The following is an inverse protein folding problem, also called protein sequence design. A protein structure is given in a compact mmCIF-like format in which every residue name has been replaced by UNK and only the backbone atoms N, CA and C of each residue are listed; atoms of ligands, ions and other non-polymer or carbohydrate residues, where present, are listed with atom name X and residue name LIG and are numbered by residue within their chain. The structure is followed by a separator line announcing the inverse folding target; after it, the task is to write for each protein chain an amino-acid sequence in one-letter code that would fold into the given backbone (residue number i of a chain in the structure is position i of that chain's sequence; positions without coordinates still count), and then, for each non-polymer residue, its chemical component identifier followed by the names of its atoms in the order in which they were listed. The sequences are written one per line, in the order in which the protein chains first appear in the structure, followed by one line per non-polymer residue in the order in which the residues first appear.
data_IF_632875600639
#
_entry.id   IF_632875600639
#
_cell.length_a   1.000
_cell.length_b   1.000
_cell.length_c   1.000
_cell.angle_alpha   90.00
_cell.angle_beta   90.00
_cell.angle_gamma   90.00
#
_symmetry.space_group_name_H-M   'P 1'
#
loop_
_entity.id
_entity.type
_entity.pdbx_description
1 polymer ?
#
# COMPACT_ATOMS: atom_id res chain seq x y z
N UNK A 1 14.14 -14.83 -11.45
CA UNK A 1 13.08 -14.64 -10.58
C UNK A 1 12.04 -15.96 -9.92
N UNK A 2 11.45 -15.57 -8.58
CA UNK A 2 11.05 -17.31 -7.79
C UNK A 2 9.32 -17.11 -9.07
N UNK A 3 9.57 -18.74 -8.54
CA UNK A 3 8.65 -19.38 -9.72
C UNK A 3 6.81 -18.75 -9.45
N UNK A 4 6.51 -18.71 -7.88
CA UNK A 4 5.20 -18.03 -7.79
C UNK A 4 5.12 -16.52 -7.30
N UNK A 5 6.52 -16.15 -7.86
CA UNK A 5 5.95 -14.56 -8.39
C UNK A 5 5.65 -14.51 -9.55
N UNK A 6 6.51 -15.40 -10.16
CA UNK A 6 6.49 -15.27 -12.11
C UNK A 6 4.61 -15.89 -12.15
N UNK A 7 4.20 -16.66 -11.33
CA UNK A 7 2.79 -17.36 -11.68
C UNK A 7 1.54 -16.15 -11.28
N UNK A 8 2.23 -15.46 -9.95
CA UNK A 8 1.40 -14.71 -9.30
C UNK A 8 0.93 -13.17 -10.33
N UNK A 9 2.13 -12.26 -11.08
CA UNK A 9 2.24 -11.73 -12.33
C UNK A 9 1.50 -12.53 -13.19
N UNK A 10 1.62 -13.37 -14.43
CA UNK A 10 0.90 -14.04 -15.44
C UNK A 10 -0.29 -15.05 -15.15
N UNK A 11 -0.32 -14.92 -13.96
CA UNK A 11 -1.76 -15.79 -14.12
C UNK A 11 -2.94 -14.72 -13.10
N UNK A 12 -2.49 -13.05 -12.97
CA UNK A 12 -3.05 -12.86 -12.06
C UNK A 12 -3.74 -13.15 -10.55
N UNK A 13 -2.75 -13.52 -9.63
CA UNK A 13 -3.34 -14.00 -8.62
C UNK A 13 -2.37 -13.91 -7.69
N UNK A 14 -2.61 -14.70 -6.20
CA UNK A 14 -1.99 -14.42 -5.18
C UNK A 14 -0.57 -15.25 -5.03
N UNK A 15 0.35 -14.81 -4.59
CA UNK A 15 1.98 -15.63 -4.62
C UNK A 15 1.27 -16.81 -4.06
N UNK A 16 0.78 -16.68 -3.19
CA UNK A 16 0.00 -18.03 -1.94
C UNK A 16 -0.91 -19.04 -2.63
N UNK A 17 -1.71 -18.91 -3.87
CA UNK A 17 -2.06 -19.04 -4.49
C UNK A 17 -1.82 -20.33 -5.41
N UNK A 18 -0.20 -19.39 -6.07
CA UNK A 18 0.61 -20.10 -6.79
C UNK A 18 1.43 -20.65 -6.25
N UNK A 19 1.63 -20.84 -5.09
CA UNK A 19 2.37 -21.82 -3.95
C UNK A 19 1.00 -23.06 -4.42
N UNK A 20 0.24 -22.83 -3.95
CA UNK A 20 -1.49 -24.36 -4.32
C UNK A 20 -0.82 -24.62 -5.75
N UNK A 21 -0.66 -23.84 -6.15
CA UNK A 21 -0.69 -24.57 -8.06
C UNK A 21 0.60 -25.62 -8.36
N UNK A 22 1.56 -25.03 -7.99
CA UNK A 22 3.07 -25.66 -7.70
C UNK A 22 3.17 -27.07 -6.78
N UNK A 23 2.13 -26.89 -5.50
CA UNK A 23 2.02 -28.02 -4.63
C UNK A 23 0.99 -29.43 -5.68
N UNK A 24 0.07 -28.41 -6.20
CA UNK A 24 -1.12 -29.48 -6.92
C UNK A 24 -0.18 -30.26 -8.48
N UNK A 25 0.91 -30.26 -8.58
CA UNK A 25 1.78 -30.35 -9.59
C UNK A 25 1.21 -29.91 -11.08
N UNK A 26 0.71 -28.76 -11.10
CA UNK A 26 0.25 -27.91 -12.47
C UNK A 26 0.64 -26.91 -13.18
N UNK A 27 2.35 -27.02 -12.47
CA UNK A 27 3.23 -26.20 -13.41
C UNK A 27 4.62 -27.09 -13.84
N UNK A 28 4.73 -26.53 -14.65
CA UNK A 28 6.27 -27.33 -15.43
C UNK A 28 6.97 -25.68 -15.75
N UNK A 29 8.57 -26.02 -15.84
CA UNK A 29 9.72 -25.57 -15.77
C UNK A 29 10.53 -26.30 -17.19
N UNK A 30 10.55 -25.46 -18.05
CA UNK A 30 11.29 -26.48 -19.26
C UNK A 30 10.47 -27.79 -19.41
N UNK A 31 9.55 -28.14 -19.18
CA UNK A 31 8.85 -29.62 -19.20
C UNK A 31 9.15 -30.54 -17.24
N UNK A 32 9.53 -29.76 -16.85
CA UNK A 32 10.05 -30.32 -15.76
C UNK A 32 9.09 -29.82 -14.42
N UNK A 33 7.95 -30.90 -13.42
CA UNK A 33 7.51 -30.39 -12.57
C UNK A 33 8.04 -29.31 -11.65
N UNK A 34 7.76 -27.93 -11.52
CA UNK A 34 8.24 -27.13 -10.76
C UNK A 34 7.89 -27.25 -9.01
N UNK A 35 9.09 -27.32 -8.25
CA UNK A 35 9.15 -27.16 -6.74
C UNK A 35 8.77 -25.97 -6.23
N UNK A 36 8.34 -25.67 -4.81
CA UNK A 36 8.74 -24.38 -4.32
C UNK A 36 9.79 -23.82 -3.93
N UNK A 37 9.90 -22.51 -4.28
CA UNK A 37 11.28 -22.12 -4.35
C UNK A 37 12.03 -22.28 -5.57
N UNK A 38 11.27 -22.98 -6.63
CA UNK A 38 12.60 -22.61 -7.89
C UNK A 38 12.53 -21.34 -8.65
N UNK A 39 13.36 -21.08 -9.17
CA UNK A 39 13.86 -19.87 -9.63
C UNK A 39 13.17 -20.19 -11.57
N UNK A 40 12.62 -18.81 -12.38
CA UNK A 40 12.52 -18.86 -13.28
C UNK A 40 13.48 -17.97 -14.04
N UNK A 41 14.30 -18.13 -15.08
CA UNK A 41 15.16 -16.78 -15.84
C UNK A 41 14.49 -17.11 -17.10
N UNK A 42 15.24 -16.01 -17.75
CA UNK A 42 14.56 -15.17 -19.44
C UNK A 42 14.21 -16.18 -19.82
N UNK A 43 15.07 -17.32 -20.54
CA UNK A 43 14.81 -17.79 -21.68
C UNK A 43 13.58 -19.43 -21.05
N UNK A 44 13.44 -19.31 -20.07
CA UNK A 44 12.57 -20.34 -19.49
C UNK A 44 11.18 -20.64 -19.84
N UNK A 45 10.66 -21.51 -20.37
CA UNK A 45 9.34 -21.85 -20.83
C UNK A 45 8.50 -22.51 -19.36
N UNK A 46 7.65 -21.78 -19.04
CA UNK A 46 6.72 -21.94 -18.11
C UNK A 46 5.56 -22.28 -18.35
N UNK A 47 4.94 -23.85 -17.77
CA UNK A 47 3.55 -23.95 -18.40
C UNK A 47 2.51 -23.97 -16.85
N UNK A 48 1.24 -23.50 -17.33
CA UNK A 48 0.31 -24.30 -16.47
C UNK A 48 -0.97 -24.88 -16.55
N UNK A 49 -0.96 -25.88 -16.23
CA UNK A 49 -2.08 -27.05 -17.04
C UNK A 49 -2.35 -27.27 -18.63
N UNK A 50 -0.41 -27.59 -19.14
CA UNK A 50 -0.04 -28.13 -20.33
C UNK A 50 0.09 -27.01 -20.95
N UNK A 51 -0.58 -25.68 -20.71
CA UNK A 51 -0.59 -24.48 -21.51
C UNK A 51 1.03 -23.87 -21.23
N UNK A 52 1.30 -22.83 -22.03
CA UNK A 52 2.75 -22.03 -22.16
C UNK A 52 2.44 -20.80 -21.80
N UNK A 53 2.81 -20.36 -20.61
CA UNK A 53 2.33 -18.57 -20.24
C UNK A 53 3.54 -18.28 -21.17
N UNK A 54 2.26 -17.16 -21.60
CA UNK A 54 3.28 -15.67 -21.93
C UNK A 54 4.25 -15.02 -21.49
N UNK A 55 5.42 -14.17 -21.45
CA UNK A 55 6.49 -13.67 -20.40
C UNK A 55 6.48 -12.55 -20.71
N UNK A 56 5.87 -12.06 -21.31
CA UNK A 56 5.31 -10.32 -21.84
C UNK A 56 4.66 -9.96 -20.41
N UNK A 57 4.97 -9.24 -20.09
CA UNK A 57 4.24 -8.17 -18.88
C UNK A 57 4.30 -6.82 -18.85
N UNK A 58 3.36 -5.99 -18.91
CA UNK A 58 3.68 -4.50 -18.49
C UNK A 58 3.34 -4.06 -17.79
N UNK A 59 4.02 -3.24 -16.96
CA UNK A 59 3.85 -2.84 -15.71
C UNK A 59 3.17 -1.67 -15.83
N UNK A 60 2.53 -1.45 -14.64
CA UNK A 60 1.55 -0.13 -14.57
C UNK A 60 1.68 0.21 -13.53
N UNK A 61 1.92 1.62 -13.33
CA UNK A 61 1.95 2.47 -12.15
C UNK A 61 1.24 3.77 -11.92
N UNK A 62 -0.01 3.89 -10.67
CA UNK A 62 -0.87 4.50 -10.76
C UNK A 62 -0.87 4.69 -9.58
N UNK A 63 -1.05 6.56 -9.18
CA UNK A 63 -1.65 7.42 -8.01
C UNK A 63 -2.90 7.38 -7.98
N UNK A 64 -3.88 6.74 -7.08
CA UNK A 64 -5.07 6.63 -6.57
C UNK A 64 -5.76 7.58 -5.24
N UNK A 65 -6.68 8.37 -5.03
CA UNK A 65 -6.72 9.16 -3.78
C UNK A 65 -8.16 8.25 -3.32
N UNK A 66 -7.96 7.75 -2.30
CA UNK A 66 -8.84 6.29 -1.75
C UNK A 66 -9.42 7.19 -0.86
N UNK A 67 -10.66 7.47 -1.17
CA UNK A 67 -12.27 7.77 0.09
C UNK A 67 -12.08 7.35 1.31
N UNK A 68 -13.18 8.43 2.00
CA UNK A 68 -13.18 7.87 3.14
C UNK A 68 -14.28 6.97 3.20
N UNK A 69 -14.26 6.41 4.38
CA UNK A 69 -15.66 4.90 4.15
C UNK A 69 -15.33 3.68 3.88
N UNK A 70 -14.06 3.54 3.34
CA UNK A 70 -13.30 2.25 2.54
C UNK A 70 -12.27 1.32 3.11
N UNK A 71 -12.29 0.49 3.49
CA UNK A 71 -11.12 -0.68 3.88
C UNK A 71 -10.45 -0.92 2.92
N UNK A 72 -8.82 -0.84 2.97
CA UNK A 72 -7.62 -1.53 2.22
C UNK A 72 -7.43 -3.01 2.24
N UNK A 73 -8.36 -3.43 1.78
CA UNK A 73 -8.63 -4.84 1.07
C UNK A 73 -8.75 -5.60 0.21
N UNK A 74 -8.38 -6.82 -0.53
CA UNK A 74 -8.78 -7.22 -1.68
C UNK A 74 -9.89 -8.36 -1.07
N UNK A 75 -10.26 -8.62 -0.07
CA UNK A 75 -11.09 -9.68 0.15
C UNK A 75 -12.15 -8.69 0.90
N UNK A 76 -13.81 -9.35 0.40
CA UNK A 76 -15.10 -8.75 1.40
C UNK A 76 -14.67 -8.71 2.52
N UNK A 77 -15.35 -7.84 3.31
CA UNK A 77 -15.12 -8.00 4.81
C UNK A 77 -16.70 -7.74 5.29
N UNK A 78 -17.35 -8.01 5.60
CA UNK A 78 -18.90 -8.16 6.21
C UNK A 78 -19.14 -6.99 5.10
N UNK A 79 -20.43 -6.38 5.79
CA UNK A 79 -20.88 -5.10 5.26
C UNK A 79 -20.15 -3.62 4.69
N UNK A 80 -18.60 -4.19 4.85
CA UNK A 80 -17.51 -2.72 4.66
C UNK A 80 -17.21 -2.65 3.21
N UNK A 81 -17.23 -1.45 2.81
CA UNK A 81 -16.99 -1.03 1.52
C UNK A 81 -15.20 -1.35 0.99
N UNK A 82 -14.84 -1.87 0.35
CA UNK A 82 -13.48 -2.51 -0.09
C UNK A 82 -12.50 -1.49 -1.07
N UNK A 83 -11.84 -0.94 -0.98
CA UNK A 83 -11.10 -0.32 -2.30
C UNK A 83 -10.85 -0.98 -3.16
N UNK A 84 -10.78 -2.45 -3.21
CA UNK A 84 -10.71 -3.27 -4.39
C UNK A 84 -12.18 -3.33 -5.21
N UNK A 85 -13.34 -2.90 -4.83
CA UNK A 85 -14.43 -2.65 -5.56
C UNK A 85 -14.37 -1.44 -6.59
N UNK A 86 -13.95 -0.24 -5.89
CA UNK A 86 -13.83 0.66 -7.08
C UNK A 86 -11.94 1.13 -8.02
N UNK A 87 -11.66 0.05 -7.90
CA UNK A 87 -10.28 -0.18 -8.75
C UNK A 87 -11.14 -1.05 -9.94
N UNK A 88 -10.84 -0.17 -11.25
CA UNK A 88 -11.11 -1.04 -12.20
C UNK A 88 -10.45 -2.41 -12.45
N UNK A 89 -9.04 -2.03 -12.86
CA UNK A 89 -7.95 -3.31 -12.97
C UNK A 89 -7.97 -3.91 -11.98
N UNK A 90 -8.24 -4.85 -11.67
CA UNK A 90 -7.92 -5.95 -10.76
C UNK A 90 -6.50 -6.68 -10.51
N UNK A 91 -6.04 -6.58 -11.89
CA UNK A 91 -4.01 -7.00 -11.91
C UNK A 91 -3.60 -6.06 -10.94
N UNK A 92 -3.94 -4.72 -10.41
CA UNK A 92 -3.41 -3.67 -9.90
C UNK A 92 -3.35 -3.91 -8.42
N UNK A 93 -2.23 -4.32 -7.38
CA UNK A 93 -2.34 -4.56 -6.10
C UNK A 93 -1.47 -3.16 -5.47
N UNK A 94 -1.46 -3.24 -4.23
CA UNK A 94 -1.47 -1.83 -3.11
C UNK A 94 -1.08 -2.31 -2.18
N UNK A 95 -0.11 -1.34 -1.59
CA UNK A 95 0.70 -2.21 -1.05
C UNK A 95 1.03 -0.37 0.27
N UNK A 96 0.90 -0.80 1.61
CA UNK A 96 0.43 0.07 2.52
C UNK A 96 -0.80 0.08 2.86
N UNK A 97 -1.32 0.67 3.80
CA UNK A 97 -3.13 0.84 4.14
C UNK A 97 -3.03 2.42 4.63
N UNK A 98 -4.51 2.94 4.25
CA UNK A 98 -5.21 3.86 5.02
C UNK A 98 -6.24 3.16 5.48
N UNK A 99 -6.88 3.61 6.64
CA UNK A 99 -7.98 3.51 7.96
C UNK A 99 -8.62 3.46 6.88
N UNK A 100 -10.30 2.85 7.43
CA UNK A 100 -11.48 3.29 6.99
C UNK A 100 -11.72 4.86 6.94
N UNK A 101 -11.50 5.36 8.04
CA UNK A 101 -11.89 6.84 8.14
C UNK A 101 -10.88 7.77 7.69
N UNK A 102 -9.32 7.52 6.73
CA UNK A 102 -8.55 8.30 6.32
C UNK A 102 -8.85 8.27 4.85
N UNK A 103 -8.36 9.37 3.98
CA UNK A 103 -8.66 9.52 2.93
C UNK A 103 -7.27 9.77 2.57
N UNK A 104 -7.02 10.15 0.95
CA UNK A 104 -5.98 10.77 0.23
C UNK A 104 -4.83 9.23 -0.64
N UNK A 105 -3.55 9.91 -0.82
CA UNK A 105 -2.66 9.38 -1.73
C UNK A 105 -2.76 7.75 -1.44
N UNK A 106 -2.91 6.91 -2.33
CA UNK A 106 -2.09 5.58 -2.28
C UNK A 106 -1.55 4.97 -3.42
N UNK A 107 -0.61 4.71 -3.89
CA UNK A 107 -0.17 3.90 -5.47
C UNK A 107 -0.48 2.59 -5.53
N UNK A 108 -0.59 2.42 -6.42
CA UNK A 108 -1.15 0.93 -7.13
C UNK A 108 -0.18 0.58 -8.31
N UNK A 109 0.22 -0.50 -8.60
CA UNK A 109 0.50 -1.15 -9.73
C UNK A 109 0.44 -3.23 -9.39
N UNK A 110 0.45 -3.53 -10.70
CA UNK A 110 1.26 -4.75 -11.00
C UNK A 110 2.65 -4.87 -10.27
N UNK A 111 3.34 -4.32 -10.34
CA UNK A 111 4.96 -4.70 -10.27
C UNK A 111 4.67 -4.26 -8.40
N UNK A 112 5.21 -5.99 -7.88
CA UNK A 112 4.99 -5.86 -6.23
C UNK A 112 6.74 -5.28 -6.07
N UNK A 113 7.52 -5.17 -6.57
CA UNK A 113 8.70 -4.57 -6.04
C UNK A 113 8.43 -3.28 -6.03
N UNK A 114 8.19 -2.75 -6.90
CA UNK A 114 8.17 -1.33 -6.74
C UNK A 114 7.16 -1.05 -5.99
N UNK A 115 5.92 -1.57 -5.70
CA UNK A 115 4.92 -1.26 -4.41
C UNK A 115 6.04 -1.28 -3.31
N UNK A 116 6.86 -2.51 -2.80
CA UNK A 116 7.64 -2.77 -1.72
C UNK A 116 8.68 -1.64 -1.55
N UNK A 117 9.36 -1.03 -2.86
CA UNK A 117 10.04 -0.20 -2.50
C UNK A 117 9.81 1.30 -2.10
N UNK A 118 8.35 1.66 -2.19
CA UNK A 118 7.49 2.64 -2.04
C UNK A 118 7.51 2.75 -0.53
N UNK A 119 7.18 1.50 0.13
CA UNK A 119 6.52 1.60 1.24
C UNK A 119 7.27 0.74 2.29
N UNK A 120 8.47 0.03 2.02
CA UNK A 120 9.22 -0.41 3.11
C UNK A 120 9.82 0.33 4.33
N UNK A 121 10.12 0.19 4.99
CA UNK A 121 10.40 1.26 6.36
C UNK A 121 12.17 1.58 6.18
N UNK A 122 12.88 0.35 5.51
CA UNK A 122 14.09 0.70 5.46
C UNK A 122 14.49 1.80 4.07
N UNK A 123 13.62 2.03 3.19
CA UNK A 123 13.49 3.10 2.67
C UNK A 123 13.47 3.85 3.13
N UNK A 124 12.99 4.25 4.42
CA UNK A 124 12.92 6.12 5.14
C UNK A 124 12.03 7.00 4.43
N UNK A 125 10.96 6.58 3.48
CA UNK A 125 10.12 7.11 2.50
C UNK A 125 9.36 8.11 3.83
N UNK A 126 9.04 9.45 3.90
CA UNK A 126 8.38 10.16 4.09
C UNK A 126 6.92 10.19 4.20
N UNK A 127 6.13 10.26 4.67
CA UNK A 127 4.43 10.50 4.18
C UNK A 127 4.32 11.54 5.04
N UNK A 128 3.44 12.26 4.23
CA UNK A 128 3.08 13.86 4.59
C UNK A 128 1.70 13.49 4.40
N UNK A 129 0.86 13.99 5.78
CA UNK A 129 -0.32 14.33 5.52
C UNK A 129 -0.92 15.51 6.34
N UNK A 130 -2.47 16.20 5.57
CA UNK A 130 -3.26 16.93 6.64
C UNK A 130 -3.82 16.20 7.48
N UNK A 131 -3.49 17.37 8.78
CA UNK A 131 -4.70 16.59 10.05
C UNK A 131 -5.92 17.91 10.50
N UNK A 132 -6.84 17.39 10.44
CA UNK A 132 -7.80 18.91 10.94
C UNK A 132 -8.10 18.32 12.24
N UNK A 133 -7.85 18.89 13.42
CA UNK A 133 -8.28 18.50 15.28
C UNK A 133 -9.45 19.47 15.09
N UNK A 134 -10.21 18.75 16.16
CA UNK A 134 -11.41 19.58 17.40
C UNK A 134 -10.97 20.67 17.88
N UNK A 135 -9.66 20.92 18.26
CA UNK A 135 -8.78 21.99 19.24
C UNK A 135 -7.63 21.82 19.13
N UNK A 136 -6.88 23.23 19.31
CA UNK A 136 -5.42 23.97 18.92
C UNK A 136 -4.34 22.75 19.78
N UNK A 137 -3.76 22.62 19.40
CA UNK A 137 -2.72 22.02 19.83
C UNK A 137 -1.21 22.65 20.50
N UNK A 138 -0.28 21.67 21.50
CA UNK A 138 0.02 22.40 21.47
C UNK A 138 1.74 21.67 20.69
N UNK A 139 2.09 21.98 20.16
CA UNK A 139 3.24 21.59 19.17
C UNK A 139 4.09 21.05 19.85
N UNK A 140 4.62 21.23 20.89
CA UNK A 140 5.67 21.09 21.64
C UNK A 140 5.39 19.88 22.79
N UNK A 141 4.40 19.41 23.02
CA UNK A 141 4.20 18.16 23.19
C UNK A 141 4.31 17.14 21.86
N UNK A 142 3.94 17.24 21.10
CA UNK A 142 4.40 16.16 19.34
C UNK A 142 5.94 16.30 19.45
N UNK A 143 6.86 16.88 20.15
CA UNK A 143 8.47 16.58 19.57
C UNK A 143 8.37 15.58 20.23
N UNK A 144 8.10 15.25 21.42
CA UNK A 144 8.27 13.77 22.11
C UNK A 144 7.51 12.33 21.37
N UNK A 145 8.35 10.98 21.85
CA UNK A 145 7.69 9.93 21.33
C UNK A 145 7.08 9.72 22.39
N UNK A 146 6.01 8.85 21.79
CA UNK A 146 4.67 8.11 22.83
C UNK A 146 5.17 7.15 22.82
N UNK A 147 4.87 6.41 24.19
CA UNK A 147 4.72 4.95 24.25
C UNK A 147 3.57 4.57 24.37
N UNK A 148 3.32 3.47 23.09
CA UNK A 148 2.08 3.10 23.07
C UNK A 148 1.81 1.67 22.78
N UNK A 149 1.40 0.73 23.28
CA UNK A 149 1.15 -1.31 23.55
C UNK A 149 2.51 -1.43 22.81
N UNK A 150 3.63 -0.91 24.00
CA UNK A 150 5.03 -1.48 23.79
C UNK A 150 5.72 -1.19 22.39
N UNK A 151 5.15 -0.11 21.61
CA UNK A 151 5.59 0.88 20.44
C UNK A 151 6.01 2.04 20.69
N UNK A 152 7.37 2.44 20.18
CA UNK A 152 7.63 3.90 20.41
C UNK A 152 7.03 4.40 19.04
N UNK A 153 6.36 5.97 19.22
CA UNK A 153 5.37 6.48 18.15
C UNK A 153 6.08 7.56 17.99
N UNK A 154 6.40 8.08 16.70
CA UNK A 154 7.22 9.28 16.65
C UNK A 154 6.86 10.42 15.55
N UNK A 155 6.09 11.72 15.80
CA UNK A 155 5.95 12.53 15.06
C UNK A 155 7.70 12.84 14.26
N UNK A 156 7.92 12.86 13.17
CA UNK A 156 9.03 13.48 12.04
C UNK A 156 9.16 14.89 12.40
N UNK A 157 8.15 15.25 12.00
CA UNK A 157 7.75 17.16 11.68
C UNK A 157 6.60 17.15 11.69
N UNK A 158 5.83 18.70 12.62
CA UNK A 158 4.73 18.86 12.65
C UNK A 158 4.42 20.60 12.39
N UNK A 159 3.32 21.15 11.62
CA UNK A 159 3.46 22.18 11.24
C UNK A 159 2.04 22.69 10.69
N UNK A 160 1.74 23.80 11.63
CA UNK A 160 0.46 24.34 11.85
C UNK A 160 0.44 25.09 10.00
N UNK A 161 -0.38 25.02 9.47
CA UNK A 161 -1.06 25.22 8.60
C UNK A 161 -1.99 26.38 8.23
N UNK A 162 -3.00 26.41 8.94
CA UNK A 162 -3.96 27.27 9.45
C UNK A 162 -4.61 26.18 10.73
N UNK A 163 -5.43 27.73 11.41
CA UNK A 163 -6.05 27.53 12.67
C UNK A 163 -6.98 25.70 12.74
N UNK A 164 -6.70 25.34 13.38
CA UNK A 164 -6.94 23.37 13.57
C UNK A 164 -6.34 22.80 12.36
N UNK A 165 -5.62 23.18 11.62
CA UNK A 165 -4.94 21.81 10.59
C UNK A 165 -3.78 21.77 10.67
N UNK A 166 -2.59 21.21 10.65
CA UNK A 166 -1.32 21.05 10.77
C UNK A 166 -0.70 19.82 9.47
N UNK A 167 0.08 20.03 9.09
CA UNK A 167 1.09 19.20 8.14
C UNK A 167 2.08 18.37 8.91
N UNK A 168 1.53 17.08 9.22
CA UNK A 168 2.59 15.87 10.00
C UNK A 168 3.24 14.77 8.86
N UNK A 169 4.91 15.08 9.33
CA UNK A 169 5.69 14.41 8.71
C UNK A 169 5.70 13.01 9.72
N UNK A 170 5.69 11.80 8.66
CA UNK A 170 6.42 10.48 9.43
C UNK A 170 7.09 9.50 8.92
N UNK A 171 7.98 9.15 9.28
CA UNK A 171 9.09 8.39 8.73
C UNK A 171 8.56 6.54 8.83
N UNK A 172 7.78 6.34 9.14
CA UNK A 172 6.90 4.74 9.97
C UNK A 172 5.64 4.73 9.07
N UNK A 173 5.40 3.76 9.35
CA UNK A 173 3.56 3.52 8.81
C UNK A 173 3.34 2.64 9.89
N UNK A 174 3.33 3.01 11.75
CA UNK A 174 2.72 1.55 12.48
C UNK A 174 0.94 2.01 12.22
N UNK A 175 0.47 1.00 12.89
CA UNK A 175 -1.35 0.66 12.94
C UNK A 175 -1.11 1.84 13.50
N UNK A 176 -2.24 2.88 12.90
CA UNK A 176 -3.11 3.92 13.29
C UNK A 176 -2.17 5.15 13.56
N UNK A 177 -0.83 5.32 13.57
CA UNK A 177 -0.04 5.97 14.35
C UNK A 177 0.07 7.12 15.15
N UNK A 178 -0.31 8.53 14.02
CA UNK A 178 -1.01 9.62 14.30
C UNK A 178 -1.87 9.66 14.77
N UNK A 179 -2.92 8.77 14.84
CA UNK A 179 -4.33 9.17 16.10
C UNK A 179 -3.70 8.46 17.15
N UNK A 180 -2.77 7.38 17.39
CA UNK A 180 -2.09 6.56 18.85
C UNK A 180 -1.74 8.21 19.49
N UNK A 181 -1.16 8.88 18.74
CA UNK A 181 0.05 10.08 19.23
C UNK A 181 -0.96 11.13 19.64
N UNK A 182 -2.05 11.22 18.98
CA UNK A 182 -3.66 12.40 18.74
C UNK A 182 -3.92 11.87 20.08
N UNK A 183 -4.32 10.85 19.99
CA UNK A 183 -5.39 10.44 20.97
C UNK A 183 -4.79 10.30 22.24
N UNK A 184 -3.35 10.09 22.35
CA UNK A 184 -2.80 9.75 24.04
C UNK A 184 -2.56 11.55 24.34
N UNK A 185 -2.18 12.40 23.33
CA UNK A 185 -2.24 14.39 23.80
C UNK A 185 -3.73 14.15 24.35
N UNK A 186 -4.93 14.06 24.25
CA UNK A 186 -6.13 14.37 24.53
C UNK A 186 -7.01 14.85 23.45
N UNK A 187 -6.15 15.04 22.01
CA UNK A 187 -6.58 15.65 20.87
C UNK A 187 -7.64 14.48 19.59
N UNK A 188 -8.91 15.05 19.23
CA UNK A 188 -9.54 13.95 18.43
C UNK A 188 -9.54 15.06 17.09
N UNK A 189 -8.72 13.93 16.35
CA UNK A 189 -8.80 14.26 14.92
C UNK A 189 -9.87 13.80 14.18
N UNK A 190 -10.09 14.77 13.22
CA UNK A 190 -11.96 15.46 12.74
C UNK A 190 -11.41 14.96 11.06
N UNK A 191 -9.84 15.09 10.61
CA UNK A 191 -9.86 14.72 9.14
C UNK A 191 -8.36 13.90 8.92
N UNK A 192 -7.99 12.87 8.05
CA UNK A 192 -6.90 12.45 8.23
C UNK A 192 -6.53 12.29 6.81
N UNK A 193 -5.75 13.02 5.91
CA UNK A 193 -5.75 12.86 4.82
C UNK A 193 -4.15 13.27 4.16
N UNK A 194 -4.08 11.76 3.74
CA UNK A 194 -2.43 11.45 3.39
C UNK A 194 -1.82 12.36 1.98
N UNK A 195 -1.33 13.31 2.02
CA UNK A 195 -0.56 14.13 0.38
C UNK A 195 0.37 13.56 -0.13
N UNK A 196 1.34 13.25 0.77
CA UNK A 196 2.33 12.37 -0.29
C UNK A 196 3.11 10.73 0.37
N UNK A 197 4.13 10.74 -0.52
CA UNK A 197 4.60 9.25 0.14
C UNK A 197 6.07 9.61 -0.62
N UNK A 198 7.08 10.11 -0.15
CA UNK A 198 8.32 10.33 -0.81
C UNK A 198 7.97 11.44 -1.53
N UNK A 199 8.59 11.52 -3.05
CA UNK A 199 8.01 12.24 -4.18
C UNK A 199 6.56 12.58 -4.71
N UNK A 200 6.27 11.19 -4.10
CA UNK A 200 4.61 11.10 -5.34
C UNK A 200 3.77 11.83 -4.20
N UNK A 201 3.32 12.93 -4.97
CA UNK A 201 2.26 13.74 -4.70
C UNK A 201 0.89 13.28 -5.01
N UNK A 202 0.07 13.96 -3.61
CA UNK A 202 -1.85 14.02 -4.20
C UNK A 202 -1.62 14.73 -5.43
N UNK A 203 -1.13 16.28 -5.20
CA UNK A 203 -1.91 17.18 -6.48
C UNK A 203 -3.05 17.33 -6.07
N UNK A 204 -3.62 17.56 -7.49
CA UNK A 204 -4.93 17.89 -7.71
C UNK A 204 -5.74 16.28 -8.37
N UNK A 205 -5.15 15.70 -7.65
CA UNK A 205 -6.51 13.96 -7.82
C UNK A 205 -7.56 14.69 -7.08
N UNK A 206 -8.86 14.40 -7.89
CA UNK A 206 -10.15 14.19 -7.31
C UNK A 206 -10.35 13.05 -6.32
N UNK A 207 -11.33 13.00 -5.35
CA UNK A 207 -11.71 11.76 -4.33
C UNK A 207 -12.02 10.71 -5.25
N UNK A 208 -11.52 9.59 -5.22
CA UNK A 208 -12.00 8.28 -6.16
C UNK A 208 -10.86 7.98 -7.38
N UNK A 209 -10.13 9.13 -7.75
CA UNK A 209 -9.78 9.39 -9.15
C UNK A 209 -8.15 8.21 -9.30
N UNK A 210 -7.82 7.82 -10.06
CA UNK A 210 -7.05 7.12 -10.42
C UNK A 210 -6.26 7.34 -11.60
N UNK A 211 -4.85 8.02 -11.67
CA UNK A 211 -4.16 8.86 -12.06
C UNK A 211 -2.50 7.67 -12.70
N UNK A 212 -2.39 7.51 -13.95
CA UNK A 212 -1.13 6.58 -14.27
C UNK A 212 0.24 7.88 -13.70
N UNK A 213 1.03 7.22 -13.42
CA UNK A 213 2.58 7.80 -13.37
C UNK A 213 3.41 7.67 -14.20
N UNK A 214 3.60 8.77 -15.15
CA UNK A 214 4.53 8.66 -16.43
C UNK A 214 5.89 8.76 -15.60
N UNK A 215 6.17 7.22 -16.10
CA UNK A 215 7.92 7.30 -15.41
C UNK A 215 8.76 8.25 -16.11
#
# INVERSE_FOLDING_TARGET
MRINKFLALHLNTSRRKADELIRLNKVEINGKLAKLGDEVFTNDKVSYDSKTIESLITFKYYKFYKPKGYICSHKAQSNSKIISEIIPDKSLKFNGRLDKNSEGLMLLSNDGDWLNSTIHPSKGLIKKYIVSVSNPINLQKFNKAVVDKEEYLRILDIQELKRLTYKVSLKTGKNREIRRIFDSNNIQIMTLKRVSIGDYKLGNLKIGEIREINS
#
